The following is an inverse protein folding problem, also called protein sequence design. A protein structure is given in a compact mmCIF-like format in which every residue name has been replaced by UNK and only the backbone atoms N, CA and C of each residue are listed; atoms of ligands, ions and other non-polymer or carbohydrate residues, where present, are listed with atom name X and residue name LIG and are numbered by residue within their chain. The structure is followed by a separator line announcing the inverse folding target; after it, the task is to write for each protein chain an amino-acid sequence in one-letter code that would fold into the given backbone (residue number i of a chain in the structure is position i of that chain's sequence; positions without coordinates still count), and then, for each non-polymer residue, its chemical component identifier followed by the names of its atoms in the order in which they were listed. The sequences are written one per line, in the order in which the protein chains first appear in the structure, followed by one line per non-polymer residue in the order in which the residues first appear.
data_IF_010199453350
#
_entry.id   IF_010199453350
#
_cell.length_a   1.000
_cell.length_b   1.000
_cell.length_c   1.000
_cell.angle_alpha   90.00
_cell.angle_beta   90.00
_cell.angle_gamma   90.00
#
_symmetry.space_group_name_H-M   'P 1'
#
loop_
_entity.id
_entity.type
_entity.pdbx_description
1 polymer ?
#
# COMPACT_ATOMS: atom_id res chain seq x y z
N UNK A 1 5.73 13.45 -49.24
CA UNK A 1 5.07 14.33 -47.82
C UNK A 1 3.93 13.29 -47.10
N UNK A 2 4.57 12.75 -46.25
CA UNK A 2 3.67 12.12 -45.13
C UNK A 2 3.44 13.28 -43.74
N UNK A 3 2.05 13.08 -43.58
CA UNK A 3 1.47 13.58 -42.20
C UNK A 3 0.19 13.58 -41.99
N UNK A 4 -0.26 12.34 -41.77
CA UNK A 4 -1.52 11.94 -41.76
C UNK A 4 -2.14 11.21 -40.91
N UNK A 5 -1.86 11.10 -39.52
CA UNK A 5 -1.96 10.17 -38.69
C UNK A 5 -1.63 10.36 -36.75
N UNK A 6 -2.12 11.73 -37.02
CA UNK A 6 -2.49 12.10 -35.29
C UNK A 6 -3.75 12.23 -35.19
N UNK A 7 -4.51 12.24 -34.05
CA UNK A 7 -5.82 13.01 -34.26
C UNK A 7 -6.88 11.79 -33.75
N UNK A 8 -6.86 11.32 -33.30
CA UNK A 8 -8.32 10.52 -32.55
C UNK A 8 -7.99 10.64 -31.02
N UNK A 9 -8.62 11.12 -30.00
CA UNK A 9 -8.41 11.56 -28.87
C UNK A 9 -9.05 10.16 -27.95
N UNK A 10 -8.26 8.85 -28.31
CA UNK A 10 -8.52 7.72 -27.43
C UNK A 10 -8.02 8.12 -26.13
N UNK A 11 -8.12 8.92 -25.31
CA UNK A 11 -7.59 9.16 -23.97
C UNK A 11 -7.26 7.81 -23.29
N UNK A 12 -5.60 7.21 -24.07
CA UNK A 12 -5.64 5.51 -23.69
C UNK A 12 -4.61 5.83 -22.36
N UNK A 13 -4.12 4.56 -21.91
CA UNK A 13 -3.23 4.50 -21.41
C UNK A 13 -1.40 4.77 -21.75
N UNK A 14 -1.52 5.06 -23.06
CA UNK A 14 -0.65 5.94 -23.69
C UNK A 14 -0.36 7.59 -23.10
N UNK A 15 -1.41 8.39 -23.41
CA UNK A 15 -1.86 9.68 -22.58
C UNK A 15 -1.78 10.16 -21.41
N UNK A 16 -2.15 9.30 -20.63
CA UNK A 16 -1.77 9.15 -18.70
C UNK A 16 -0.16 8.65 -18.96
N UNK A 17 0.63 7.59 -19.24
CA UNK A 17 1.77 7.67 -18.98
C UNK A 17 2.87 9.00 -19.76
N UNK A 18 2.18 9.43 -21.39
CA UNK A 18 3.03 10.84 -21.38
C UNK A 18 2.96 11.76 -20.02
N UNK A 19 2.03 12.32 -19.45
CA UNK A 19 1.19 12.60 -18.55
C UNK A 19 2.17 12.26 -16.93
N UNK A 20 2.09 11.48 -16.95
CA UNK A 20 2.91 10.84 -16.17
C UNK A 20 4.02 11.12 -16.08
N UNK A 21 5.28 11.14 -17.37
CA UNK A 21 6.71 11.12 -17.41
C UNK A 21 6.72 12.53 -17.34
N UNK A 22 6.31 13.67 -17.46
CA UNK A 22 6.40 14.70 -17.79
C UNK A 22 6.13 15.23 -15.96
N UNK A 23 5.28 14.40 -14.95
CA UNK A 23 5.30 14.71 -13.95
C UNK A 23 6.58 14.22 -12.86
N UNK A 24 6.80 13.20 -13.24
CA UNK A 24 8.22 12.53 -12.69
C UNK A 24 9.17 13.67 -13.30
N UNK A 25 9.57 14.31 -14.47
CA UNK A 25 10.38 14.89 -14.71
C UNK A 25 10.61 16.42 -14.56
N UNK A 26 9.25 17.09 -13.89
CA UNK A 26 8.88 17.93 -12.76
C UNK A 26 9.43 17.60 -11.18
N UNK A 27 8.93 16.60 -10.67
CA UNK A 27 8.73 16.34 -9.24
C UNK A 27 9.55 15.40 -9.27
N UNK A 28 10.03 14.57 -10.08
CA UNK A 28 10.70 13.35 -9.85
C UNK A 28 10.06 12.18 -9.46
N UNK A 29 11.20 11.12 -9.74
CA UNK A 29 10.43 9.73 -9.51
C UNK A 29 10.02 9.58 -8.04
N UNK A 30 11.26 10.10 -6.95
CA UNK A 30 10.70 9.84 -5.57
C UNK A 30 9.23 10.37 -5.04
N UNK A 31 8.62 11.50 -5.49
CA UNK A 31 7.82 12.50 -5.01
C UNK A 31 6.65 11.83 -4.73
N UNK A 32 6.33 11.15 -6.07
CA UNK A 32 4.94 11.03 -6.55
C UNK A 32 4.55 10.05 -5.96
N UNK A 33 5.35 8.10 -5.61
CA UNK A 33 4.69 7.26 -4.41
C UNK A 33 5.14 7.65 -2.90
N UNK A 34 5.93 8.83 -2.62
CA UNK A 34 5.40 9.77 -1.17
C UNK A 34 4.27 10.22 -1.06
N UNK A 35 4.11 11.15 -1.82
CA UNK A 35 2.57 12.00 -1.68
C UNK A 35 1.51 10.58 -1.74
N UNK A 36 1.66 9.44 -2.34
CA UNK A 36 0.43 8.01 -2.76
C UNK A 36 0.68 7.95 -1.45
N UNK A 37 1.73 7.13 -0.85
CA UNK A 37 2.02 6.65 0.08
C UNK A 37 0.89 7.61 1.41
N UNK A 38 1.32 8.89 1.59
CA UNK A 38 0.73 9.87 2.47
C UNK A 38 -0.66 9.91 2.59
N UNK A 39 -1.14 10.44 1.27
CA UNK A 39 -2.59 10.20 0.87
C UNK A 39 -3.20 8.82 0.81
N UNK A 40 -2.55 7.53 0.85
CA UNK A 40 -3.65 6.78 1.24
C UNK A 40 -3.49 6.24 2.04
N UNK A 41 -2.60 6.45 3.41
CA UNK A 41 -2.51 6.18 4.72
C UNK A 41 -4.10 7.36 5.07
N UNK A 42 -4.30 8.21 4.37
CA UNK A 42 -5.61 9.27 5.21
C UNK A 42 -6.77 9.14 4.90
N UNK A 43 -6.79 8.11 3.43
CA UNK A 43 -8.16 8.12 2.76
C UNK A 43 -8.51 6.56 3.77
N UNK A 44 -7.51 5.07 3.85
CA UNK A 44 -7.73 4.65 4.59
C UNK A 44 -7.98 4.85 6.89
N UNK A 45 -7.67 5.73 6.57
CA UNK A 45 -8.12 6.37 7.92
C UNK A 45 -9.30 6.91 8.05
N UNK A 46 -9.79 8.01 6.98
CA UNK A 46 -10.97 8.49 6.56
C UNK A 46 -12.25 7.35 6.33
N UNK A 47 -11.99 6.62 5.55
CA UNK A 47 -12.94 5.39 4.98
C UNK A 47 -13.40 4.81 6.51
N UNK A 48 -12.20 4.34 7.26
CA UNK A 48 -12.56 3.29 8.57
C UNK A 48 -13.22 4.22 9.62
N UNK A 49 -13.00 5.51 9.90
CA UNK A 49 -13.59 6.63 10.81
C UNK A 49 -15.01 6.42 10.58
N UNK A 50 -15.00 6.80 8.73
CA UNK A 50 -16.94 7.18 8.76
C UNK A 50 -17.04 5.71 8.37
N UNK A 51 -17.02 4.56 8.49
CA UNK A 51 -17.48 3.49 8.68
C UNK A 51 -18.25 2.72 10.00
N UNK A 52 -17.19 3.03 10.79
CA UNK A 52 -17.39 2.99 12.59
C UNK A 52 -18.41 3.62 12.77
N UNK A 53 -18.39 5.60 12.18
CA UNK A 53 -19.47 6.02 12.56
C UNK A 53 -20.52 5.80 11.75
N UNK A 54 -21.12 4.80 10.86
CA UNK A 54 -22.43 4.44 10.31
C UNK A 54 -22.53 3.21 10.91
N UNK A 55 -21.53 2.47 11.43
CA UNK A 55 -22.32 1.53 12.57
C UNK A 55 -22.19 1.46 13.84
N UNK A 56 -21.50 2.35 14.40
CA UNK A 56 -22.21 3.60 15.54
C UNK A 56 -23.61 3.39 15.66
N UNK A 57 -24.34 4.19 14.44
CA UNK A 57 -25.65 4.30 14.21
C UNK A 57 -26.85 2.65 14.49
N UNK A 58 -25.94 1.90 13.55
CA UNK A 58 -26.51 0.83 13.65
C UNK A 58 -26.44 -0.41 14.57
N UNK A 59 -25.95 -0.30 16.13
CA UNK A 59 -25.42 -1.18 16.97
C UNK A 59 -25.01 -2.48 16.12
N UNK A 60 -24.17 -2.77 15.61
CA UNK A 60 -23.32 -3.62 15.31
C UNK A 60 -21.90 -4.09 15.49
N UNK A 61 -21.18 -4.72 16.28
CA UNK A 61 -19.98 -5.12 17.09
C UNK A 61 -19.41 -5.65 15.29
N UNK A 62 -18.23 -5.20 14.41
CA UNK A 62 -17.80 -6.00 13.50
C UNK A 62 -16.28 -5.78 13.56
N UNK A 63 -15.55 -7.16 14.16
CA UNK A 63 -14.46 -7.10 14.12
C UNK A 63 -13.69 -7.64 12.72
N UNK A 64 -13.24 -6.64 12.47
CA UNK A 64 -11.88 -6.43 11.41
C UNK A 64 -10.54 -5.96 11.91
N UNK A 65 -10.06 -6.12 12.71
CA UNK A 65 -8.96 -6.46 13.31
C UNK A 65 -8.07 -7.83 12.34
N UNK A 66 -7.54 -7.29 11.22
CA UNK A 66 -6.49 -7.88 10.77
C UNK A 66 -5.59 -7.23 10.29
N UNK A 67 -4.07 -6.42 11.03
CA UNK A 67 -3.03 -7.05 10.91
C UNK A 67 -2.47 -6.37 12.29
N UNK A 68 -1.91 -7.45 13.33
CA UNK A 68 -0.59 -7.14 14.24
C UNK A 68 0.69 -6.84 12.98
N UNK A 69 1.60 -5.75 13.16
CA UNK A 69 2.81 -5.75 13.00
C UNK A 69 3.43 -4.48 13.70
N UNK A 70 3.93 -4.86 15.16
CA UNK A 70 4.81 -5.27 15.76
C UNK A 70 5.70 -5.76 15.15
N UNK A 71 7.26 -5.73 14.64
CA UNK A 71 7.84 -5.05 16.05
C UNK A 71 9.12 -6.27 16.00
N UNK A 72 9.90 -6.71 15.38
CA UNK A 72 10.90 -7.22 15.90
C UNK A 72 11.48 -8.05 17.26
N UNK A 73 11.67 -9.45 16.89
CA UNK A 73 12.68 -9.91 17.35
C UNK A 73 13.40 -11.46 16.70
N UNK A 74 14.76 -11.39 16.76
CA UNK A 74 15.37 -12.69 16.69
C UNK A 74 14.68 -13.74 17.11
N UNK A 75 14.87 -15.08 16.05
CA UNK A 75 15.04 -16.68 16.76
C UNK A 75 15.62 -16.73 15.59
N UNK A 76 16.90 -17.17 15.78
CA UNK A 76 17.99 -18.29 16.12
C UNK A 76 17.81 -19.22 14.77
N UNK A 77 18.55 -19.39 13.87
CA UNK A 77 18.79 -20.92 12.96
C UNK A 77 18.46 -21.89 13.62
N UNK A 78 17.98 -23.20 13.10
CA UNK A 78 17.73 -24.23 13.42
C UNK A 78 19.03 -25.06 13.56
N UNK A 79 19.61 -25.65 14.69
CA UNK A 79 20.93 -26.50 14.70
C UNK A 79 20.80 -27.79 15.62
N UNK A 80 20.43 -28.54 15.57
CA UNK A 80 21.41 -29.62 16.46
C UNK A 80 20.87 -30.48 18.11
N UNK A 81 20.57 -31.49 17.70
CA UNK A 81 20.67 -32.89 19.25
C UNK A 81 20.36 -32.31 20.39
N UNK A 82 19.27 -32.98 20.43
CA UNK A 82 19.49 -34.32 21.27
C UNK A 82 20.34 -34.81 22.50
N UNK A 83 20.31 -34.73 23.46
CA UNK A 83 20.81 -35.53 24.32
C UNK A 83 20.75 -35.31 25.80
N UNK A 84 19.86 -35.75 26.57
CA UNK A 84 20.06 -37.14 27.38
C UNK A 84 20.58 -36.29 28.70
N UNK A 85 19.97 -37.11 29.60
CA UNK A 85 20.86 -37.07 31.45
C UNK A 85 20.66 -36.63 31.77
N UNK A 86 21.18 -35.78 33.00
CA UNK A 86 21.05 -37.25 34.58
C UNK A 86 21.12 -36.27 35.59
N UNK A 87 20.37 -36.92 36.69
CA UNK A 87 20.43 -36.24 38.11
C UNK A 87 20.84 -35.48 38.51
N UNK A 88 20.34 -34.58 39.55
CA UNK A 88 21.20 -33.81 40.89
C UNK A 88 20.55 -33.55 42.12
#
# INVERSE_FOLDING_TARGET
MSMSGFILPNVGMTELIVILVILLLLFGGRRLPELAKGLGQSIKAFKQATTEAQLEDKGGTSAVSSQPSASNRTKETPGSEQDAENTG
#
